data_IF_819669611198
#
_entry.id   IF_819669611198
#
_cell.length_a   1.000
_cell.length_b   1.000
_cell.length_c   1.000
_cell.angle_alpha   90.00
_cell.angle_beta   90.00
_cell.angle_gamma   90.00
#
_symmetry.space_group_name_H-M   'P 1'
#
loop_
_entity.id
_entity.type
_entity.pdbx_description
1 polymer ?
#
# COMPACT_ATOMS: atom_id res chain seq x y z
N UNK A 1 -9.66 17.70 0.90
CA UNK A 1 -10.56 17.06 1.96
C UNK A 1 -10.31 15.80 0.43
N UNK A 2 -10.39 13.98 0.89
CA UNK A 2 -10.21 13.20 -0.41
C UNK A 2 -11.85 12.41 -0.08
N UNK A 3 -12.26 12.04 -0.94
CA UNK A 3 -13.49 12.04 -1.53
C UNK A 3 -14.09 10.54 -2.00
N UNK A 4 -12.94 9.96 -3.09
CA UNK A 4 -12.84 8.54 -3.30
C UNK A 4 -11.83 8.03 -2.84
N UNK A 5 -12.06 7.05 -1.84
CA UNK A 5 -11.08 6.73 -0.91
C UNK A 5 -11.25 4.73 -1.57
N UNK A 6 -10.74 4.25 -1.81
CA UNK A 6 -10.85 2.67 -1.74
C UNK A 6 -9.66 2.04 -0.76
N UNK A 7 -10.13 1.15 0.02
CA UNK A 7 -9.64 0.52 0.83
C UNK A 7 -9.48 -0.97 0.44
N UNK A 8 -8.13 -1.74 0.22
CA UNK A 8 -7.90 -2.92 -0.01
C UNK A 8 -7.07 -4.23 1.11
N UNK A 9 -7.36 -5.38 0.99
CA UNK A 9 -6.55 -6.19 1.53
C UNK A 9 -7.14 -7.35 1.78
N UNK A 10 -6.36 -8.58 1.09
CA UNK A 10 -6.34 -10.16 0.86
C UNK A 10 -7.34 -11.15 1.63
N UNK A 11 -6.78 -10.39 3.06
CA UNK A 11 -8.15 -10.87 4.32
C UNK A 11 -9.72 -9.94 4.04
N UNK A 12 -10.44 -11.16 4.14
CA UNK A 12 -12.16 -10.81 4.07
C UNK A 12 -12.71 -10.38 5.64
N UNK A 13 -11.36 -11.05 6.61
CA UNK A 13 -11.94 -10.61 8.19
C UNK A 13 -11.32 -9.08 8.02
N UNK A 14 -10.35 -8.78 7.37
CA UNK A 14 -9.63 -7.38 7.70
C UNK A 14 -10.68 -6.27 7.38
N UNK A 15 -11.13 -6.71 5.93
CA UNK A 15 -12.29 -5.99 4.95
C UNK A 15 -13.74 -5.55 5.73
N UNK A 16 -14.00 -6.75 6.46
CA UNK A 16 -15.47 -6.84 7.19
C UNK A 16 -15.17 -6.18 8.21
N UNK A 17 -13.85 -6.02 9.32
CA UNK A 17 -13.67 -5.18 10.38
C UNK A 17 -13.62 -4.11 9.47
N UNK A 18 -13.04 -3.41 8.48
CA UNK A 18 -12.44 -2.17 8.11
C UNK A 18 -13.79 -1.21 7.97
N UNK A 19 -15.16 -2.40 7.15
CA UNK A 19 -16.42 -1.84 6.96
C UNK A 19 -17.26 -1.13 8.45
N UNK A 20 -17.38 -2.08 8.88
CA UNK A 20 -17.55 -2.15 10.12
C UNK A 20 -17.08 -0.77 11.12
N UNK A 21 -15.86 -0.46 11.26
CA UNK A 21 -15.60 0.55 11.70
C UNK A 21 -15.84 1.89 11.07
N UNK A 22 -15.76 1.83 9.65
CA UNK A 22 -16.38 2.86 8.76
C UNK A 22 -17.43 2.91 8.90
N UNK A 23 -18.03 2.28 8.79
CA UNK A 23 -19.68 2.54 9.07
C UNK A 23 -20.20 3.23 10.73
N UNK A 24 -19.55 2.49 11.63
CA UNK A 24 -19.59 3.11 13.25
C UNK A 24 -19.08 4.54 13.34
N UNK A 25 -18.05 4.98 12.63
CA UNK A 25 -17.39 6.06 12.73
C UNK A 25 -18.23 7.01 11.53
N UNK A 26 -19.27 6.65 10.68
CA UNK A 26 -19.82 8.08 9.74
C UNK A 26 -19.41 8.00 8.46
N UNK A 27 -18.56 6.89 7.92
CA UNK A 27 -17.45 7.06 6.76
C UNK A 27 -17.92 5.90 5.93
N UNK A 28 -18.83 6.57 5.02
CA UNK A 28 -20.14 5.74 4.64
C UNK A 28 -19.66 5.82 2.55
N UNK A 29 -18.52 6.08 2.26
CA UNK A 29 -18.21 7.12 1.21
C UNK A 29 -16.74 5.94 0.95
N UNK A 30 -16.40 5.42 1.71
CA UNK A 30 -14.84 4.62 1.49
C UNK A 30 -15.65 3.23 1.00
N UNK A 31 -15.05 2.97 -0.08
CA UNK A 31 -15.13 1.56 -1.08
C UNK A 31 -14.15 0.51 -0.45
N UNK A 32 -14.24 -0.97 -0.24
CA UNK A 32 -13.42 -1.81 0.56
C UNK A 32 -13.57 -3.05 -0.32
N UNK A 33 -12.90 -3.56 -0.74
CA UNK A 33 -12.32 -4.84 -1.77
C UNK A 33 -11.68 -5.69 -1.45
N UNK A 34 -11.82 -6.89 -1.24
CA UNK A 34 -10.65 -8.27 -1.04
C UNK A 34 -10.31 -8.64 -2.33
N UNK A 35 -8.85 -7.91 -2.23
CA UNK A 35 -8.30 -8.10 -3.08
C UNK A 35 -6.63 -8.13 -2.98
N UNK A 36 -6.09 -8.87 -3.69
CA UNK A 36 -4.51 -9.12 -3.52
C UNK A 36 -3.93 -8.29 -4.32
N UNK A 37 -2.87 -7.34 -3.82
CA UNK A 37 -2.37 -6.19 -4.10
C UNK A 37 -1.15 -6.98 -5.38
N UNK A 38 -0.50 -7.91 -5.26
CA UNK A 38 -0.32 -8.88 -6.42
C UNK A 38 -0.60 -9.21 -7.20
N UNK A 39 -1.94 -9.12 -7.45
CA UNK A 39 -2.99 -9.67 -8.54
C UNK A 39 -3.95 -8.94 -8.70
N UNK A 40 -4.31 -7.88 -8.36
CA UNK A 40 -4.87 -6.74 -8.14
C UNK A 40 -6.33 -6.35 -9.39
N UNK A 41 -7.46 -6.60 -8.75
CA UNK A 41 -8.70 -6.44 -9.53
C UNK A 41 -9.60 -5.55 -10.05
N UNK A 42 -8.43 -4.53 -9.21
CA UNK A 42 -9.16 -2.81 -9.42
C UNK A 42 -7.91 -2.33 -10.99
N UNK A 43 -9.47 -1.85 -11.35
CA UNK A 43 -8.96 -1.72 -13.00
C UNK A 43 -9.05 0.19 -13.55
N UNK A 44 -8.91 0.98 -12.56
CA UNK A 44 -9.12 2.59 -12.00
C UNK A 44 -7.39 2.69 -11.32
N UNK A 45 -6.73 3.98 -11.60
CA UNK A 45 -6.15 4.64 -11.40
C UNK A 45 -5.98 5.94 -9.83
N UNK A 46 -5.45 6.16 -9.76
CA UNK A 46 -5.23 6.73 -7.84
C UNK A 46 -3.96 8.07 -8.23
N UNK A 47 -4.71 8.92 -7.34
CA UNK A 47 -3.89 10.05 -7.22
C UNK A 47 -2.81 9.98 -5.82
N UNK A 48 -3.31 9.58 -4.95
CA UNK A 48 -2.28 9.07 -4.29
C UNK A 48 -2.45 6.85 -3.53
N UNK A 49 -1.49 6.60 -3.47
CA UNK A 49 -1.28 5.48 -2.53
C UNK A 49 -0.82 5.47 -1.28
N UNK A 50 -1.41 4.78 -0.70
CA UNK A 50 -0.83 4.78 1.02
C UNK A 50 -0.34 3.15 0.59
N UNK A 51 0.86 2.87 0.96
CA UNK A 51 0.77 1.13 1.61
C UNK A 51 1.56 1.84 3.34
N UNK A 52 1.20 0.22 4.03
CA UNK A 52 1.85 0.74 5.49
C UNK A 52 1.98 -0.67 5.89
N UNK A 53 3.55 -1.23 5.67
CA UNK A 53 3.55 -2.22 5.36
C UNK A 53 3.70 -3.62 5.11
N UNK A 54 2.98 -3.83 3.86
CA UNK A 54 2.11 -4.56 3.09
C UNK A 54 3.69 -4.80 2.01
N UNK A 55 4.39 -3.67 1.56
CA UNK A 55 5.79 -4.22 0.75
C UNK A 55 6.51 -4.82 1.49
N UNK A 56 6.97 -4.97 3.34
CA UNK A 56 7.46 -4.86 4.14
C UNK A 56 7.05 -6.90 4.35
N UNK A 57 5.84 -7.28 4.85
CA UNK A 57 5.71 -7.81 4.87
C UNK A 57 5.36 -8.96 3.77
N UNK A 58 5.07 -8.79 2.01
CA UNK A 58 5.59 -9.03 0.92
C UNK A 58 7.47 -9.67 1.00
N UNK A 59 7.72 -8.77 1.56
CA UNK A 59 9.17 -8.95 1.50
C UNK A 59 10.18 -10.16 2.78
N UNK A 60 8.99 -10.33 3.08
CA UNK A 60 9.13 -11.40 4.57
C UNK A 60 8.96 -13.08 3.77
N UNK A 61 7.99 -12.63 2.40
CA UNK A 61 8.03 -14.59 1.94
C UNK A 61 9.48 -14.78 1.20
N UNK A 62 9.26 -16.11 1.19
CA UNK A 62 10.67 -16.98 0.69
C UNK A 62 10.68 -16.18 -0.63
N UNK A 63 10.08 -16.12 -1.31
CA UNK A 63 10.28 -15.39 -2.43
C UNK A 63 9.82 -13.95 -2.61
N UNK A 64 9.88 -13.14 -1.92
CA UNK A 64 10.12 -11.50 -1.18
C UNK A 64 10.85 -10.95 -2.56
N UNK A 65 11.54 -11.28 -2.99
CA UNK A 65 12.41 -10.57 -3.87
C UNK A 65 11.71 -10.77 -5.03
N UNK A 66 10.66 -11.27 -6.28
CA UNK A 66 10.31 -11.88 -7.18
C UNK A 66 8.30 -11.10 -6.57
N UNK A 67 8.10 -11.45 -5.16
CA UNK A 67 6.73 -10.06 -5.10
C UNK A 67 7.25 -8.81 -4.90
N UNK A 68 7.86 -8.69 -4.75
CA UNK A 68 8.32 -7.21 -4.82
C UNK A 68 8.19 -6.53 -5.81
N UNK A 69 8.96 -7.19 -6.98
CA UNK A 69 8.54 -6.41 -8.47
C UNK A 69 7.35 -6.60 -8.81
N UNK A 70 6.49 -7.96 -8.70
CA UNK A 70 4.95 -7.79 -8.67
C UNK A 70 4.40 -6.62 -8.45
N UNK A 71 4.79 -6.51 -6.72
CA UNK A 71 4.21 -5.18 -6.06
C UNK A 71 3.91 -4.11 -6.94
N UNK A 72 5.81 -3.48 -7.17
CA UNK A 72 5.75 -2.34 -7.95
C UNK A 72 4.99 -2.59 -8.96
N UNK A 73 5.08 -3.15 -10.05
CA UNK A 73 4.11 -3.44 -11.46
C UNK A 73 3.09 -3.44 -10.89
N UNK A 74 2.31 -3.88 -9.99
CA UNK A 74 0.72 -3.51 -9.84
C UNK A 74 0.71 -2.39 -8.98
N UNK A 75 1.26 -1.41 -8.65
CA UNK A 75 1.17 -0.29 -8.26
C UNK A 75 1.43 1.00 -8.97
N UNK A 76 2.57 0.74 -9.60
CA UNK A 76 3.21 1.17 -11.14
C UNK A 76 1.61 2.09 -11.86
N UNK A 77 0.68 0.13 -12.26
CA UNK A 77 -0.13 0.32 -13.01
C UNK A 77 -1.08 1.02 -12.35
N UNK A 78 -1.35 1.20 -10.73
CA UNK A 78 -2.58 1.76 -10.28
C UNK A 78 -2.48 3.54 -10.05
N UNK A 79 -1.33 4.08 -9.95
CA UNK A 79 -1.12 5.34 -9.89
C UNK A 79 -1.23 6.35 -10.83
N UNK A 80 -1.78 7.22 -10.99
CA UNK A 80 -1.66 8.44 -11.90
C UNK A 80 -0.32 9.00 -12.64
N UNK A 81 -0.32 9.38 -13.67
CA UNK A 81 1.30 9.92 -13.96
C UNK A 81 1.04 11.25 -12.95
N UNK A 82 2.18 11.42 -12.24
CA UNK A 82 2.39 12.58 -11.55
C UNK A 82 1.63 11.94 -9.99
N UNK A 83 1.00 10.91 -9.73
CA UNK A 83 0.37 10.51 -8.50
C UNK A 83 1.76 10.16 -7.73
N UNK A 84 1.65 10.00 -6.37
CA UNK A 84 2.26 10.17 -5.31
C UNK A 84 2.08 8.62 -4.78
N UNK A 85 2.99 7.50 -4.14
CA UNK A 85 3.12 6.29 -3.39
C UNK A 85 3.72 6.78 -1.90
N UNK A 86 2.78 6.28 -1.29
CA UNK A 86 3.09 6.84 0.26
C UNK A 86 3.62 5.74 0.89
N UNK A 87 4.73 5.02 0.73
CA UNK A 87 4.67 3.35 1.86
C UNK A 87 5.39 3.99 2.61
N UNK A 88 4.96 3.40 4.35
CA UNK A 88 5.65 2.96 5.68
C UNK A 88 6.40 1.82 6.04
N UNK A 89 6.91 2.07 6.36
CA UNK A 89 8.12 0.87 6.26
C UNK A 89 8.72 0.49 7.84
N UNK A 90 8.51 -0.87 8.13
CA UNK A 90 9.46 -1.01 9.47
C UNK A 90 10.93 -0.64 9.19
N UNK A 91 11.48 -0.13 9.74
CA UNK A 91 13.11 0.07 9.54
C UNK A 91 13.97 -1.07 9.94
N UNK A 92 13.81 -1.93 9.17
CA UNK A 92 14.93 -2.95 8.79
C UNK A 92 15.36 -3.28 7.43
N UNK A 93 14.67 -1.90 6.77
CA UNK A 93 15.86 -2.73 5.11
C UNK A 93 16.95 -2.10 4.99
N UNK A 94 17.44 -2.95 4.28
CA UNK A 94 19.25 -2.67 3.96
C UNK A 94 19.15 -1.48 2.93
N UNK A 95 19.87 -0.40 2.87
CA UNK A 95 19.66 0.12 2.23
C UNK A 95 20.28 0.23 0.79
N UNK A 96 20.19 -0.93 0.05
CA UNK A 96 20.48 -1.45 -1.16
C UNK A 96 19.12 -1.52 -1.54
N UNK A 97 17.82 -1.95 -1.01
CA UNK A 97 16.42 -1.72 -1.66
C UNK A 97 15.92 0.08 -1.68
N UNK A 98 16.96 0.59 -1.21
CA UNK A 98 15.58 2.16 -1.64
C UNK A 98 16.43 3.16 -2.89
N UNK A 99 17.24 2.58 -3.27
CA UNK A 99 18.27 2.72 -4.56
C UNK A 99 17.04 2.72 -5.80
N UNK A 100 16.81 1.08 -5.57
CA UNK A 100 16.01 0.91 -7.16
C UNK A 100 14.37 1.20 -7.21
N UNK A 101 14.17 1.97 -5.95
CA UNK A 101 12.96 2.60 -5.81
C UNK A 101 12.46 4.03 -5.97
N UNK A 102 13.62 4.59 -6.61
CA UNK A 102 13.77 5.99 -6.62
C UNK A 102 13.69 6.49 -8.32
N UNK A 103 13.23 5.51 -9.06
CA UNK A 103 13.80 5.84 -10.61
C UNK A 103 12.78 6.08 -11.44
N UNK A 104 11.60 6.04 -10.86
CA UNK A 104 10.21 6.11 -11.79
C UNK A 104 9.11 6.73 -11.38
N UNK A 105 9.29 7.34 -9.75
CA UNK A 105 8.32 7.50 -8.74
C UNK A 105 8.46 8.26 -7.84
N UNK A 106 7.51 9.56 -7.52
CA UNK A 106 7.66 10.30 -6.24
C UNK A 106 7.00 9.39 -5.60
N UNK A 107 7.78 8.87 -4.35
CA UNK A 107 8.01 8.43 -3.30
C UNK A 107 8.33 8.99 -2.42
N UNK A 108 7.13 9.15 -0.88
CA UNK A 108 7.42 9.78 0.02
C UNK A 108 7.84 8.56 1.28
N UNK A 109 8.77 8.36 1.46
CA UNK A 109 8.99 7.39 2.80
C UNK A 109 9.07 8.24 3.65
N UNK A 110 8.06 7.74 4.62
CA UNK A 110 7.87 7.84 5.96
C UNK A 110 8.32 6.56 7.16
N UNK A 111 8.93 6.91 8.63
CA UNK A 111 9.61 6.09 8.79
C UNK A 111 9.01 5.83 10.31
N UNK A 112 8.32 4.79 10.76
CA UNK A 112 8.09 5.04 11.49
C UNK A 112 9.08 5.00 13.34
N UNK A 113 9.62 6.20 13.06
CA UNK A 113 10.32 6.06 14.71
C UNK A 113 9.63 5.71 15.85
N UNK A 114 9.89 4.61 16.58
CA UNK A 114 9.66 4.20 17.98
C UNK A 114 10.75 5.16 18.98
N UNK A 115 10.45 6.51 19.43
CA UNK A 115 11.59 7.12 20.01
C UNK A 115 11.06 5.61 21.15
N UNK A 116 12.11 4.95 21.62
CA UNK A 116 12.80 3.93 22.58
C UNK A 116 13.36 4.66 23.62
N UNK A 117 12.99 5.59 24.75
CA UNK A 117 13.20 6.19 26.04
C UNK A 117 14.49 5.16 26.58
#
# INVERSE_FOLDING_TARGET
RFSDLTGTDYSEGAIELARNLAARDGFTTISFLVDDVLETKLDRKFKVITDKGTLDAIGLHPDGRAKRVMYWESISNLVEPGGLVVSTFLCKLSETLILHLSVELKLMLVSSGHNIM
#
